data_IF_182729068474
#
_entry.id   IF_182729068474
#
_cell.length_a   1.000
_cell.length_b   1.000
_cell.length_c   1.000
_cell.angle_alpha   90.00
_cell.angle_beta   90.00
_cell.angle_gamma   90.00
#
_symmetry.space_group_name_H-M   'P 1'
#
loop_
_entity.id
_entity.type
_entity.pdbx_description
1 polymer ?
#
# COMPACT_ATOMS: atom_id res chain seq x y z
N UNK A 1 -6.88 -0.79 -7.36
CA UNK A 1 -6.50 0.22 -6.45
C UNK A 1 -6.50 0.67 -5.21
N UNK A 2 -5.33 0.05 -4.44
CA UNK A 2 -5.55 0.54 -2.74
C UNK A 2 -5.47 2.20 -2.73
N UNK A 3 -6.47 2.53 -2.32
CA UNK A 3 -6.47 4.06 -2.36
C UNK A 3 -5.56 4.37 -0.72
N UNK A 4 -5.66 3.68 0.13
CA UNK A 4 -4.15 3.69 0.93
C UNK A 4 -2.72 3.52 0.32
N UNK A 5 -2.78 2.84 -0.52
CA UNK A 5 -1.19 2.71 -0.96
C UNK A 5 -0.91 4.43 -1.95
N UNK A 6 -1.79 4.76 -2.86
CA UNK A 6 -2.21 6.23 -3.09
C UNK A 6 -1.32 7.25 -2.03
N UNK A 7 -2.56 7.14 -1.12
CA UNK A 7 -1.57 8.14 -0.29
C UNK A 7 -0.58 8.06 0.64
N UNK A 8 -0.23 7.15 0.88
CA UNK A 8 1.09 6.51 1.27
C UNK A 8 2.45 6.89 0.30
N UNK A 9 2.30 6.84 -0.96
CA UNK A 9 2.83 7.10 -2.14
C UNK A 9 3.25 8.53 -2.26
N UNK A 10 2.04 9.61 -1.77
CA UNK A 10 2.04 10.96 -1.81
C UNK A 10 3.00 11.53 -1.16
N UNK A 11 2.87 10.97 0.37
CA UNK A 11 3.15 11.45 1.66
C UNK A 11 4.84 11.44 1.13
N UNK A 12 5.44 9.82 1.14
CA UNK A 12 6.57 9.36 1.30
C UNK A 12 7.39 9.24 0.25
N UNK A 13 7.13 9.29 -0.80
CA UNK A 13 7.59 9.63 -1.98
C UNK A 13 7.54 10.92 -2.94
N UNK A 14 6.45 11.52 -2.78
CA UNK A 14 6.30 12.87 -3.25
C UNK A 14 6.44 13.75 -2.27
N UNK A 15 6.39 13.37 -0.93
CA UNK A 15 6.71 14.74 -0.16
C UNK A 15 5.52 15.74 -0.16
N UNK A 16 3.93 15.23 -0.78
CA UNK A 16 3.15 16.04 -0.26
C UNK A 16 2.49 16.27 1.25
N UNK A 17 2.20 17.29 1.25
CA UNK A 17 1.49 17.83 3.17
C UNK A 17 0.33 16.95 3.63
N UNK A 18 0.17 16.36 4.51
CA UNK A 18 -1.25 15.88 4.91
C UNK A 18 -2.27 16.96 3.88
N UNK A 19 -2.12 18.18 4.27
CA UNK A 19 -3.40 18.79 3.45
C UNK A 19 -3.82 18.98 1.79
N UNK A 20 -2.43 18.72 1.59
CA UNK A 20 -2.79 18.49 -0.34
C UNK A 20 -3.26 17.57 -0.21
N UNK A 21 -2.53 16.32 0.17
CA UNK A 21 -3.51 15.06 0.06
C UNK A 21 -4.91 15.23 0.15
N UNK A 22 -5.45 15.89 1.22
CA UNK A 22 -6.70 15.93 1.93
C UNK A 22 -7.39 17.02 0.56
N UNK A 23 -6.68 17.93 -0.09
CA UNK A 23 -7.46 18.42 -1.00
C UNK A 23 -7.50 18.10 -2.76
N UNK A 24 -6.76 17.03 -2.65
CA UNK A 24 -6.12 15.86 -4.02
C UNK A 24 -7.31 14.34 -3.87
N UNK A 25 -7.65 14.15 -2.66
CA UNK A 25 -8.50 12.93 -2.78
C UNK A 25 -9.49 13.08 -1.91
N UNK A 26 -10.25 13.88 -1.59
CA UNK A 26 -11.22 14.53 -0.94
C UNK A 26 -11.72 13.64 0.44
N UNK A 27 -10.56 12.41 0.65
CA UNK A 27 -10.83 12.44 1.81
C UNK A 27 -10.47 13.09 3.10
N UNK A 28 -11.29 12.47 4.26
CA UNK A 28 -11.14 13.54 5.84
C UNK A 28 -9.51 13.39 5.93
N UNK A 29 -9.42 14.32 7.24
CA UNK A 29 -7.91 14.35 7.31
C UNK A 29 -7.72 13.17 8.73
N UNK A 30 -8.75 12.72 9.16
CA UNK A 30 -8.22 12.20 10.12
C UNK A 30 -8.21 10.42 9.24
N UNK A 31 -9.12 9.94 8.40
CA UNK A 31 -8.55 9.23 7.35
C UNK A 31 -7.05 9.24 6.72
N UNK A 32 -6.85 10.22 6.33
CA UNK A 32 -5.71 10.45 5.70
C UNK A 32 -4.20 10.09 6.84
N UNK A 33 -4.51 11.05 8.27
CA UNK A 33 -3.70 10.31 9.58
C UNK A 33 -3.98 9.20 10.00
N UNK A 34 -4.64 8.12 9.94
CA UNK A 34 -5.04 6.99 9.84
C UNK A 34 -3.83 6.11 8.89
N UNK A 35 -4.54 6.23 7.69
CA UNK A 35 -3.69 5.41 6.83
C UNK A 35 -2.04 5.23 7.11
N UNK A 36 -1.65 6.97 7.37
CA UNK A 36 0.01 7.18 7.34
C UNK A 36 0.53 6.51 8.46
N UNK A 37 -0.56 6.28 9.43
CA UNK A 37 0.07 5.82 11.23
C UNK A 37 -0.07 4.25 10.73
N UNK A 38 -0.95 3.64 9.74
CA UNK A 38 -1.04 2.36 9.83
C UNK A 38 0.03 1.56 9.39
N UNK A 39 0.78 0.66 10.44
CA UNK A 39 1.80 0.05 9.81
C UNK A 39 1.30 -0.76 8.48
N UNK A 40 2.36 -1.18 7.47
CA UNK A 40 2.01 -1.76 6.77
C UNK A 40 2.00 -3.54 7.04
N UNK A 41 0.41 -3.92 7.47
CA UNK A 41 0.61 -5.27 7.60
C UNK A 41 1.11 -5.99 6.58
N UNK A 42 2.55 -6.64 6.96
CA UNK A 42 3.25 -7.50 5.81
C UNK A 42 3.41 -6.45 4.50
N UNK A 43 4.32 -6.08 3.95
CA UNK A 43 4.71 -6.86 2.44
C UNK A 43 3.75 -7.97 2.12
N UNK A 44 2.52 -8.02 0.88
CA UNK A 44 2.73 -9.02 0.60
C UNK A 44 3.73 -9.54 -0.07
N UNK A 45 4.43 -10.68 0.58
CA UNK A 45 5.45 -11.33 -0.33
C UNK A 45 5.05 -12.71 -0.68
N UNK A 46 5.03 -12.52 -1.96
CA UNK A 46 4.50 -13.29 -3.40
C UNK A 46 5.12 -14.94 -2.62
N UNK A 47 4.41 -16.18 -2.29
CA UNK A 47 4.85 -17.57 -1.71
C UNK A 47 4.29 -17.95 -2.89
N UNK A 48 4.88 -19.06 -3.45
CA UNK A 48 5.12 -19.92 -4.04
C UNK A 48 4.86 -20.95 -3.30
N UNK A 49 3.83 -21.52 -3.52
CA UNK A 49 3.43 -23.25 -2.91
C UNK A 49 4.71 -24.17 -3.61
N UNK A 50 5.30 -25.04 -2.67
CA UNK A 50 6.31 -25.72 -3.20
C UNK A 50 5.35 -27.53 -3.56
N UNK A 51 4.94 -27.19 -5.03
CA UNK A 51 4.19 -27.69 -5.52
C UNK A 51 5.09 -28.29 -7.01
N UNK A 52 5.30 -30.03 -7.24
CA UNK A 52 5.09 -30.44 -7.75
C UNK A 52 4.81 -29.80 -9.11
N UNK A 53 5.92 -28.92 -10.08
CA UNK A 53 5.82 -28.07 -11.27
C UNK A 53 5.86 -29.69 -12.19
N UNK A 54 5.03 -29.44 -13.59
CA UNK A 54 4.49 -30.36 -14.65
C UNK A 54 5.83 -30.68 -15.24
N UNK A 55 7.33 -30.22 -14.64
CA UNK A 55 8.69 -31.13 -15.04
C UNK A 55 9.32 -31.70 -14.26
N UNK A 56 8.95 -31.95 -13.09
CA UNK A 56 9.25 -32.66 -12.16
C UNK A 56 8.70 -34.36 -12.55
N UNK A 57 8.75 -34.55 -13.79
CA UNK A 57 8.56 -36.10 -14.40
C UNK A 57 10.23 -36.62 -14.48
N UNK A 58 10.47 -37.82 -13.88
CA UNK A 58 11.86 -38.86 -14.10
C UNK A 58 11.89 -38.91 -16.08
#
# INVERSE_FOLDING_TARGET
>A
MAMIGKVKRMYFREKKSVREIVRLTSLSRTTVRKWLKTPVLEEPRYRRSDEAGKLTGN
#
